data_IF_061568019704
#
_entry.id   IF_061568019704
#
_cell.length_a   1.000
_cell.length_b   1.000
_cell.length_c   1.000
_cell.angle_alpha   90.00
_cell.angle_beta   90.00
_cell.angle_gamma   90.00
#
_symmetry.space_group_name_H-M   'P 1'
#
loop_
_entity.id
_entity.type
_entity.pdbx_description
1 polymer ?
#
# COMPACT_ATOMS: atom_id res chain seq x y z
N UNK A 1 4.34 61.69 22.37
CA UNK A 1 4.29 60.57 20.86
C UNK A 1 4.29 59.12 20.81
N UNK A 2 3.18 58.65 21.51
CA UNK A 2 2.36 57.52 21.24
C UNK A 2 2.59 56.69 20.22
N UNK A 3 3.23 55.63 20.02
CA UNK A 3 3.02 55.10 18.90
C UNK A 3 2.14 53.18 19.27
N UNK A 4 1.30 53.44 18.68
CA UNK A 4 0.42 52.18 18.60
C UNK A 4 0.86 51.40 17.65
N UNK A 5 1.04 50.30 18.27
CA UNK A 5 1.80 48.83 17.18
C UNK A 5 -0.20 48.20 17.31
N UNK A 6 -0.39 48.20 15.61
CA UNK A 6 -1.60 46.78 15.64
C UNK A 6 -1.03 46.00 14.64
N UNK A 7 -0.83 44.89 16.14
CA UNK A 7 -0.55 43.53 15.77
C UNK A 7 -2.43 42.60 14.75
N UNK A 8 -1.58 42.19 13.67
CA UNK A 8 -2.99 41.72 12.89
C UNK A 8 -3.04 40.66 12.71
N UNK A 9 -3.83 39.71 14.21
CA UNK A 9 -3.40 38.47 13.56
C UNK A 9 -4.18 37.62 12.84
N UNK A 10 -3.18 36.83 12.26
CA UNK A 10 -3.48 36.27 11.18
C UNK A 10 -4.28 34.45 11.41
N UNK A 11 -5.62 34.72 11.24
CA UNK A 11 -6.47 33.61 11.12
C UNK A 11 -6.25 32.37 10.38
N UNK A 12 -5.65 31.32 10.96
CA UNK A 12 -5.35 30.34 10.03
C UNK A 12 -6.58 29.33 9.53
N UNK A 13 -7.08 29.45 8.87
CA UNK A 13 -8.97 28.22 8.41
C UNK A 13 -8.26 27.07 8.89
N UNK A 14 -8.48 26.28 9.75
CA UNK A 14 -8.37 24.68 10.32
C UNK A 14 -9.04 24.17 9.07
N UNK A 15 -8.64 23.37 8.24
CA UNK A 15 -8.86 22.23 6.99
C UNK A 15 -9.78 21.17 7.38
N UNK A 16 -10.96 21.34 8.09
CA UNK A 16 -11.64 20.46 8.01
C UNK A 16 -11.97 18.97 6.86
N UNK A 17 -11.35 18.38 7.72
CA UNK A 17 -11.44 16.54 7.01
C UNK A 17 -12.68 16.61 6.51
N UNK A 18 -13.21 16.17 5.39
CA UNK A 18 -14.01 16.05 4.31
C UNK A 18 -14.80 15.00 5.17
N UNK A 19 -16.47 14.85 5.33
CA UNK A 19 -17.27 14.27 6.06
C UNK A 19 -17.08 12.85 4.92
N UNK A 20 -17.13 11.82 5.31
CA UNK A 20 -17.61 10.45 5.28
C UNK A 20 -19.38 10.82 4.41
N UNK A 21 -19.56 10.78 3.10
CA UNK A 21 -20.84 10.77 2.85
C UNK A 21 -21.32 9.36 3.51
N UNK A 22 -22.15 9.89 4.32
CA UNK A 22 -23.34 8.75 5.04
C UNK A 22 -24.72 8.45 3.75
N UNK A 23 -24.57 7.03 3.31
CA UNK A 23 -25.82 7.28 2.97
C UNK A 23 -27.03 7.10 3.23
N UNK A 24 -27.94 7.87 3.18
CA UNK A 24 -29.37 7.56 4.38
C UNK A 24 -29.73 6.68 3.46
N UNK A 25 -30.51 5.66 3.70
CA UNK A 25 -31.79 4.86 3.01
C UNK A 25 -32.90 5.38 3.52
N UNK A 26 -33.52 5.99 3.37
CA UNK A 26 -35.20 5.80 3.91
C UNK A 26 -36.25 4.82 3.70
N UNK A 27 -36.64 4.22 4.69
CA UNK A 27 -37.31 3.00 4.82
C UNK A 27 -38.16 3.41 5.66
N UNK A 28 -39.71 3.41 5.02
CA UNK A 28 -40.99 3.73 6.29
C UNK A 28 -40.87 3.04 7.09
N UNK A 29 -40.81 3.64 8.57
CA UNK A 29 -41.16 2.86 9.87
C UNK A 29 -40.00 2.26 10.66
N UNK A 30 -38.81 2.06 10.05
CA UNK A 30 -37.59 2.15 10.93
C UNK A 30 -36.51 3.21 11.29
N UNK A 31 -35.55 2.80 12.16
CA UNK A 31 -34.95 4.13 13.06
C UNK A 31 -33.64 4.43 11.39
N UNK A 32 -33.41 5.30 11.83
CA UNK A 32 -32.36 5.69 10.41
C UNK A 32 -31.14 4.88 11.07
N UNK A 33 -30.49 4.12 10.23
CA UNK A 33 -29.47 3.40 10.24
C UNK A 33 -28.40 4.15 9.63
N UNK A 34 -27.54 5.17 10.27
CA UNK A 34 -26.17 5.47 9.71
C UNK A 34 -25.38 4.28 9.10
N UNK A 35 -25.19 4.02 7.78
CA UNK A 35 -24.27 2.59 7.32
C UNK A 35 -22.72 3.39 6.85
N UNK A 36 -21.59 3.52 7.62
CA UNK A 36 -20.48 3.94 7.60
C UNK A 36 -19.96 3.38 6.52
N UNK A 37 -19.69 3.63 4.89
CA UNK A 37 -19.65 2.82 3.75
C UNK A 37 -17.98 3.98 3.58
N UNK A 38 -17.00 2.74 3.60
CA UNK A 38 -15.75 2.66 3.05
C UNK A 38 -15.77 2.45 1.63
N UNK A 39 -15.36 3.66 0.95
CA UNK A 39 -15.07 3.15 -0.67
C UNK A 39 -13.92 2.07 -0.48
N UNK A 40 -13.79 1.87 -2.05
CA UNK A 40 -12.97 0.27 -2.20
C UNK A 40 -11.63 0.95 -2.05
N UNK A 41 -11.17 2.37 -2.34
CA UNK A 41 -10.11 2.64 -2.58
C UNK A 41 -9.02 3.15 -1.26
N UNK A 42 -9.96 3.79 -0.33
CA UNK A 42 -9.87 3.72 1.29
C UNK A 42 -9.99 2.65 1.87
N UNK A 43 -9.91 1.25 1.75
CA UNK A 43 -10.18 0.26 2.54
C UNK A 43 -8.48 -0.39 1.16
N UNK A 44 -8.56 0.00 0.50
CA UNK A 44 -6.76 -0.68 0.17
C UNK A 44 -5.97 -0.07 0.73
N UNK A 45 -5.96 1.18 1.68
CA UNK A 45 -4.89 1.73 2.43
C UNK A 45 -5.35 2.10 4.03
N UNK A 46 -5.65 1.19 4.28
CA UNK A 46 -6.42 0.57 5.65
C UNK A 46 -4.79 0.22 6.34
N UNK A 47 -4.14 -0.58 5.38
CA UNK A 47 -2.97 -1.43 6.27
C UNK A 47 -1.88 -1.34 5.31
N UNK A 48 -1.78 -0.01 4.14
CA UNK A 48 -0.33 0.19 3.13
C UNK A 48 -0.17 1.74 3.82
N UNK A 49 0.44 2.10 3.62
CA UNK A 49 0.66 3.58 3.90
C UNK A 49 1.43 4.18 2.48
N UNK A 50 0.63 5.40 1.83
CA UNK A 50 0.51 6.04 0.83
C UNK A 50 1.92 6.77 0.46
N UNK A 51 2.78 6.68 -0.69
CA UNK A 51 4.07 7.10 -0.62
C UNK A 51 2.96 8.96 -1.25
N UNK A 52 4.08 9.75 -0.67
CA UNK A 52 3.98 11.06 -0.72
C UNK A 52 4.35 11.42 -1.92
N UNK A 53 5.93 11.45 -2.47
CA UNK A 53 5.98 11.83 -4.03
C UNK A 53 6.50 10.32 -4.67
N UNK A 54 6.77 10.38 -6.00
CA UNK A 54 6.62 9.97 -6.88
C UNK A 54 8.54 8.59 -6.96
N UNK A 55 9.22 9.20 -6.36
CA UNK A 55 10.34 8.80 -6.12
C UNK A 55 10.70 7.91 -4.35
N UNK A 56 9.22 8.09 -3.42
CA UNK A 56 9.27 7.45 -2.26
C UNK A 56 8.50 6.41 -1.68
N UNK A 57 8.66 5.56 -2.92
CA UNK A 57 7.62 4.37 -2.44
C UNK A 57 8.85 3.24 -2.03
N UNK A 58 10.22 3.40 -1.53
CA UNK A 58 10.73 3.06 -0.49
C UNK A 58 10.47 3.34 0.90
N UNK A 59 10.50 4.19 1.49
CA UNK A 59 10.12 4.84 2.53
C UNK A 59 8.80 4.22 2.89
N UNK A 60 7.78 4.69 2.24
CA UNK A 60 5.98 4.40 2.17
C UNK A 60 6.05 2.65 2.43
N UNK A 61 6.64 1.84 1.47
CA UNK A 61 7.32 1.00 1.81
C UNK A 61 7.84 0.32 3.00
N UNK A 62 8.98 0.52 3.50
CA UNK A 62 9.17 1.09 4.84
C UNK A 62 8.58 1.05 5.93
N UNK A 63 7.76 1.97 5.80
CA UNK A 63 7.03 2.79 6.87
C UNK A 63 5.25 1.47 6.97
N UNK A 64 5.13 1.10 5.83
CA UNK A 64 4.02 -0.40 5.82
C UNK A 64 4.67 -1.33 6.55
N UNK A 65 5.99 -1.82 6.07
CA UNK A 65 6.37 -2.93 6.64
C UNK A 65 6.34 -2.67 8.53
N UNK A 66 7.04 -1.86 8.67
CA UNK A 66 7.38 -1.61 10.50
C UNK A 66 5.60 -1.32 10.91
N UNK A 67 5.37 -0.23 10.45
CA UNK A 67 3.89 -0.17 11.19
C UNK A 67 2.91 -1.14 10.89
N UNK A 68 2.58 -2.15 10.32
CA UNK A 68 1.49 -3.10 10.13
C UNK A 68 2.43 -4.46 10.40
N UNK A 69 3.27 -4.99 9.61
CA UNK A 69 3.85 -6.42 9.96
C UNK A 69 4.47 -6.13 11.43
N UNK A 70 5.40 -5.25 12.08
CA UNK A 70 6.34 -5.52 12.66
C UNK A 70 5.90 -4.37 14.44
N UNK A 71 4.83 -4.12 13.79
CA UNK A 71 3.97 -3.47 15.63
C UNK A 71 4.87 -2.03 15.83
N UNK A 72 6.03 -1.58 14.92
CA UNK A 72 6.42 -0.40 15.07
C UNK A 72 5.62 1.35 14.25
N UNK A 73 4.84 1.45 14.89
CA UNK A 73 4.14 3.22 14.12
C UNK A 73 5.10 3.71 13.98
N UNK A 74 5.37 4.24 12.80
CA UNK A 74 6.26 5.07 12.27
C UNK A 74 5.71 5.80 10.34
N UNK A 75 5.89 7.01 10.63
CA UNK A 75 5.16 7.56 9.17
C UNK A 75 6.13 7.58 7.89
N UNK A 76 5.62 7.79 6.90
CA UNK A 76 6.30 7.25 5.52
C UNK A 76 7.17 8.83 5.57
N UNK A 77 6.73 9.90 6.26
CA UNK A 77 7.37 11.36 6.22
C UNK A 77 8.73 11.48 7.31
N UNK A 78 8.48 10.50 7.99
CA UNK A 78 9.60 10.37 9.12
C UNK A 78 10.59 9.68 8.70
N UNK A 79 10.46 8.40 8.06
CA UNK A 79 11.37 7.56 7.27
C UNK A 79 12.05 8.35 6.09
N UNK A 80 11.06 8.74 5.13
CA UNK A 80 11.90 9.54 4.22
C UNK A 80 12.81 10.61 4.46
N UNK A 81 12.49 11.51 5.50
CA UNK A 81 13.50 12.90 5.72
C UNK A 81 14.86 12.01 6.38
N UNK A 82 14.50 10.23 6.93
CA UNK A 82 15.70 10.05 7.90
C UNK A 82 16.98 9.52 6.78
N UNK A 83 16.18 9.15 5.62
CA UNK A 83 16.72 8.05 4.41
C UNK A 83 17.14 9.13 3.71
N UNK A 84 16.56 10.22 3.26
CA UNK A 84 17.19 11.31 2.88
C UNK A 84 18.28 12.46 3.29
N UNK A 85 18.12 12.40 4.29
CA UNK A 85 19.43 13.23 5.09
C UNK A 85 20.47 11.83 4.83
N UNK A 86 20.68 10.78 5.22
CA UNK A 86 21.83 10.16 5.24
C UNK A 86 22.18 9.25 4.49
N UNK A 87 21.49 9.68 3.30
CA UNK A 87 21.94 8.89 1.86
C UNK A 87 22.40 9.76 0.80
N UNK A 88 22.94 9.40 -0.65
CA UNK A 88 23.05 10.20 -1.38
C UNK A 88 21.89 11.14 -2.22
N UNK A 89 21.66 12.27 -1.94
CA UNK A 89 19.79 12.50 -2.25
C UNK A 89 20.11 13.01 -3.45
N UNK A 90 20.91 13.23 -4.36
CA UNK A 90 21.15 13.29 -5.81
C UNK A 90 20.86 12.16 -6.46
N UNK A 91 21.38 11.24 -5.83
CA UNK A 91 20.86 9.86 -6.92
C UNK A 91 19.44 9.79 -6.06
N UNK A 92 19.60 9.64 -4.86
CA UNK A 92 17.56 9.49 -4.38
C UNK A 92 16.87 9.98 -4.97
N UNK A 93 16.92 11.52 -5.66
CA UNK A 93 16.16 12.31 -6.59
C UNK A 93 15.96 11.34 -7.40
N UNK A 94 16.73 10.76 -8.42
CA UNK A 94 16.88 10.29 -9.67
C UNK A 94 16.23 9.19 -9.47
N UNK A 95 16.55 8.21 -8.89
CA UNK A 95 16.49 6.64 -9.06
C UNK A 95 15.54 5.99 -7.72
N UNK A 96 15.08 7.05 -6.88
CA UNK A 96 14.44 6.60 -5.52
C UNK A 96 15.63 6.05 -4.77
N UNK A 97 15.01 5.83 -3.81
CA UNK A 97 15.91 4.86 -2.13
C UNK A 97 16.29 3.05 -2.69
N UNK A 98 17.44 2.82 -2.13
CA UNK A 98 17.96 1.76 -2.52
C UNK A 98 17.58 0.81 -1.18
N UNK A 99 18.01 -0.31 -1.47
CA UNK A 99 18.07 -1.29 -0.75
C UNK A 99 18.51 -1.19 0.76
N UNK A 100 20.00 -0.88 0.32
CA UNK A 100 21.08 -0.30 1.29
C UNK A 100 20.33 1.24 2.08
N UNK A 101 20.08 2.25 1.81
CA UNK A 101 19.67 3.19 2.58
C UNK A 101 18.21 2.57 3.57
N UNK A 102 17.43 1.35 3.37
CA UNK A 102 16.51 0.51 3.96
C UNK A 102 17.37 -0.04 4.96
N UNK A 103 18.10 -0.69 4.63
CA UNK A 103 19.26 -1.29 5.70
C UNK A 103 19.85 -0.40 6.91
N UNK A 104 20.22 0.31 6.18
CA UNK A 104 21.31 1.89 7.52
C UNK A 104 19.95 2.57 8.35
N UNK A 105 19.04 2.90 7.71
CA UNK A 105 18.06 3.09 8.45
C UNK A 105 17.43 2.06 9.65
N UNK A 106 17.11 0.46 9.07
CA UNK A 106 16.92 -0.31 9.72
C UNK A 106 17.87 -0.79 11.26
N UNK A 107 19.15 -0.38 10.86
CA UNK A 107 20.04 -0.58 11.62
C UNK A 107 20.42 -0.05 12.69
N UNK A 108 20.08 1.34 12.37
CA UNK A 108 20.40 3.10 13.53
C UNK A 108 18.97 2.31 14.84
N UNK A 109 17.57 1.60 14.11
CA UNK A 109 16.51 1.69 14.99
C UNK A 109 16.83 -0.15 15.63
N UNK A 110 18.34 -0.45 15.22
CA UNK A 110 18.61 -1.95 15.95
C UNK A 110 17.77 -3.18 15.56
N UNK A 111 17.72 -3.11 13.89
CA UNK A 111 16.69 -4.28 13.46
C UNK A 111 17.96 -4.49 12.15
N UNK A 112 18.19 -5.53 11.93
CA UNK A 112 18.77 -6.24 10.99
C UNK A 112 17.68 -7.15 9.51
N UNK A 113 18.08 -6.57 8.72
CA UNK A 113 17.87 -6.44 7.72
C UNK A 113 18.64 -7.14 5.89
N UNK A 114 18.19 -7.93 5.24
CA UNK A 114 19.39 -8.52 4.52
C UNK A 114 18.79 -8.92 3.41
N UNK A 115 19.02 -9.29 2.11
CA UNK A 115 18.37 -9.48 0.80
C UNK A 115 18.59 -11.13 0.56
N UNK A 116 17.80 -11.59 0.08
CA UNK A 116 17.70 -13.34 0.20
C UNK A 116 17.04 -13.54 -1.33
N UNK A 117 17.80 -13.93 -2.03
CA UNK A 117 17.79 -14.71 -3.23
C UNK A 117 17.27 -16.04 -3.31
N UNK A 118 15.70 -15.81 -2.94
CA UNK A 118 14.67 -17.24 -2.56
C UNK A 118 13.70 -17.44 -2.92
N UNK A 119 13.31 -18.18 -3.73
CA UNK A 119 11.49 -18.22 -4.00
C UNK A 119 10.79 -17.72 -3.18
N UNK A 120 9.68 -16.87 -3.89
CA UNK A 120 8.57 -16.54 -3.15
C UNK A 120 7.46 -17.56 -2.03
N UNK A 121 7.69 -19.06 -2.56
CA UNK A 121 6.94 -19.91 -2.02
C UNK A 121 7.91 -20.15 -0.81
N UNK A 122 9.25 -19.53 -0.14
CA UNK A 122 9.61 -19.99 0.73
C UNK A 122 9.41 -18.91 1.64
N UNK A 123 8.78 -17.81 1.29
CA UNK A 123 8.72 -16.90 1.99
C UNK A 123 7.49 -16.86 2.88
N UNK A 124 6.25 -17.39 2.05
CA UNK A 124 5.10 -17.53 2.62
C UNK A 124 4.92 -18.91 3.34
N UNK A 125 5.70 -20.03 3.16
CA UNK A 125 6.23 -20.97 3.69
C UNK A 125 6.63 -20.29 5.09
N UNK A 126 7.48 -19.43 5.33
CA UNK A 126 7.83 -18.55 6.24
C UNK A 126 7.66 -17.76 7.28
N UNK A 127 6.23 -17.33 6.26
CA UNK A 127 5.09 -16.51 7.51
C UNK A 127 5.72 -14.99 7.07
N UNK A 128 6.57 -14.98 6.54
CA UNK A 128 7.38 -13.31 6.94
C UNK A 128 7.37 -12.24 5.75
N UNK A 129 6.79 -11.10 6.16
CA UNK A 129 6.82 -10.15 5.20
C UNK A 129 8.16 -9.76 4.76
N UNK A 130 8.06 -9.22 3.20
CA UNK A 130 9.51 -8.89 2.83
C UNK A 130 9.29 -7.55 1.97
N UNK A 131 10.48 -6.79 1.98
CA UNK A 131 9.75 -5.54 0.74
C UNK A 131 10.31 -6.38 -0.45
N UNK A 132 10.09 -5.85 -1.61
CA UNK A 132 10.60 -6.78 -3.02
C UNK A 132 10.23 -5.49 -4.13
N UNK A 133 11.12 -5.45 -5.75
CA UNK A 133 11.36 -4.85 -6.64
C UNK A 133 10.43 -5.42 -7.46
N UNK A 134 9.21 -4.73 -7.64
CA UNK A 134 8.43 -5.21 -8.75
C UNK A 134 8.84 -4.39 -10.00
N UNK A 135 8.54 -5.27 -11.36
CA UNK A 135 9.07 -3.90 -12.40
C UNK A 135 7.84 -4.51 -13.35
N UNK A 136 6.59 -3.19 -13.58
CA UNK A 136 5.17 -3.41 -14.34
C UNK A 136 5.36 -1.73 -15.34
N UNK A 137 5.66 -2.57 -16.18
CA UNK A 137 5.27 -1.35 -17.25
C UNK A 137 6.22 -0.74 -17.53
N UNK A 138 7.50 -0.87 -17.44
CA UNK A 138 8.77 -0.06 -17.43
C UNK A 138 8.88 0.32 -16.14
N UNK A 139 8.15 0.61 -15.61
CA UNK A 139 8.67 1.47 -13.84
C UNK A 139 8.55 0.54 -12.47
N UNK A 140 9.85 0.44 -12.35
CA UNK A 140 10.15 -0.04 -10.86
C UNK A 140 9.96 0.71 -9.60
N UNK A 141 9.48 -0.35 -8.71
CA UNK A 141 8.70 0.09 -7.43
C UNK A 141 9.20 -0.86 -6.30
N UNK A 142 9.07 -0.34 -5.32
CA UNK A 142 9.13 -0.87 -4.14
C UNK A 142 7.49 -1.29 -3.44
N UNK A 143 7.64 -2.61 -3.19
CA UNK A 143 6.28 -3.12 -2.41
C UNK A 143 6.46 -3.80 -1.52
N UNK A 144 5.65 -4.71 -0.35
CA UNK A 144 5.43 -5.05 0.63
C UNK A 144 4.17 -6.14 0.07
N UNK A 145 5.68 -7.58 0.05
CA UNK A 145 4.85 -9.03 0.84
C UNK A 145 4.27 -9.04 2.12
N UNK A 146 3.07 -8.50 1.91
CA UNK A 146 2.24 -9.05 2.92
C UNK A 146 1.75 -10.48 3.38
N UNK A 147 1.52 -11.22 2.71
CA UNK A 147 0.78 -12.46 2.45
C UNK A 147 0.82 -13.30 1.39
N UNK A 148 0.27 -14.62 1.35
CA UNK A 148 -0.15 -14.87 -0.23
C UNK A 148 -0.28 -16.75 0.40
N UNK A 149 -0.57 -17.05 -0.69
CA UNK A 149 -1.21 -18.32 -0.57
C UNK A 149 -0.75 -19.54 -1.98
N UNK A 150 -1.01 -20.51 -1.81
CA UNK A 150 -0.50 -21.31 -3.59
C UNK A 150 -1.09 -20.44 -4.75
N UNK A 151 -2.01 -19.83 -4.75
CA UNK A 151 -2.52 -18.89 -5.64
C UNK A 151 -2.51 -17.62 -6.18
N UNK A 152 -2.06 -16.95 -4.70
CA UNK A 152 -2.38 -15.48 -5.13
C UNK A 152 -0.90 -14.72 -4.07
N UNK A 153 -0.46 -13.85 -4.08
CA UNK A 153 0.44 -12.94 -3.46
C UNK A 153 -0.45 -11.66 -3.15
N UNK A 154 -0.35 -11.45 -1.71
CA UNK A 154 -1.00 -10.10 -1.33
C UNK A 154 0.11 -8.72 -1.24
N UNK A 155 -0.26 -7.98 -2.05
CA UNK A 155 0.53 -6.81 -1.92
C UNK A 155 0.62 -5.68 -1.47
N UNK A 156 1.22 -5.03 -0.46
CA UNK A 156 1.34 -3.65 -0.06
C UNK A 156 1.65 -2.70 -1.04
N UNK A 157 0.98 -1.75 -1.76
CA UNK A 157 1.68 -1.14 -2.68
C UNK A 157 1.48 0.41 -2.39
N UNK A 158 2.49 1.08 -2.22
CA UNK A 158 2.82 2.83 -2.02
C UNK A 158 1.64 3.43 -2.57
N UNK A 159 1.34 3.27 -3.98
CA UNK A 159 1.10 4.14 -5.20
C UNK A 159 -0.68 3.44 -5.21
N UNK A 160 -1.04 2.13 -5.26
CA UNK A 160 -2.04 1.37 -5.06
C UNK A 160 -2.87 0.92 -4.23
N UNK A 161 -2.22 0.78 -3.09
CA UNK A 161 -2.33 0.38 -1.83
C UNK A 161 -3.06 -1.28 -1.95
N UNK A 162 -3.35 -1.79 -0.64
CA UNK A 162 -3.32 -3.47 -0.78
C UNK A 162 -3.72 -4.36 -1.93
N UNK A 163 -3.38 -4.78 -2.38
CA UNK A 163 -4.10 -5.71 -3.50
C UNK A 163 -3.28 -6.89 -3.86
N UNK A 164 -3.36 -7.68 -4.14
CA UNK A 164 -4.21 -9.22 -4.55
C UNK A 164 -3.34 -9.32 -5.90
N UNK A 165 -2.25 -10.42 -6.50
CA UNK A 165 -2.15 -10.73 -7.65
C UNK A 165 -2.08 -11.92 -7.70
N UNK A 166 -2.40 -12.43 -9.28
CA UNK A 166 -1.73 -14.45 -9.41
C UNK A 166 -0.47 -14.55 -8.88
N UNK A 167 0.17 -15.65 -8.71
CA UNK A 167 1.60 -16.31 -8.42
C UNK A 167 2.07 -15.90 -9.46
N UNK A 168 1.67 -16.67 -10.91
CA UNK A 168 2.17 -16.41 -11.97
C UNK A 168 2.56 -14.96 -12.27
N UNK A 169 1.55 -13.87 -12.42
CA UNK A 169 1.84 -12.78 -12.59
C UNK A 169 3.16 -12.04 -11.65
N UNK A 170 2.61 -12.42 -10.43
CA UNK A 170 4.05 -12.12 -9.40
C UNK A 170 5.62 -12.21 -9.92
N UNK A 171 5.39 -13.91 -10.48
CA UNK A 171 7.13 -13.85 -10.66
C UNK A 171 7.06 -13.57 -11.93
N UNK A 172 6.41 -13.30 -13.11
CA UNK A 172 6.78 -12.37 -14.33
C UNK A 172 7.13 -10.92 -13.76
N UNK A 173 6.49 -10.07 -13.13
CA UNK A 173 7.01 -9.03 -12.54
C UNK A 173 8.13 -8.71 -11.30
N UNK A 174 8.47 -9.76 -11.23
CA UNK A 174 9.23 -9.46 -9.68
C UNK A 174 11.10 -10.18 -10.90
N UNK A 175 11.27 -9.46 -11.51
CA UNK A 175 12.84 -10.10 -12.26
C UNK A 175 13.90 -10.02 -11.32
N UNK A 176 14.26 -9.59 -10.14
CA UNK A 176 15.76 -9.87 -9.54
C UNK A 176 15.11 -11.19 -8.52
N UNK A 177 14.29 -11.20 -8.26
CA UNK A 177 13.85 -12.77 -7.08
C UNK A 177 14.49 -12.49 -6.15
N UNK A 178 14.04 -10.79 -5.52
CA UNK A 178 15.24 -11.07 -3.98
C UNK A 178 14.01 -10.17 -3.22
N UNK A 179 14.11 -10.97 -1.66
CA UNK A 179 13.27 -10.67 -0.71
C UNK A 179 14.05 -9.72 0.35
N UNK A 180 13.77 -9.04 0.22
CA UNK A 180 14.05 -8.57 1.98
C UNK A 180 13.37 -8.48 3.22
N UNK A 181 14.04 -8.50 3.71
CA UNK A 181 13.58 -9.20 5.16
C UNK A 181 14.14 -9.01 6.02
N UNK A 182 13.41 -8.68 7.11
CA UNK A 182 13.77 -8.25 8.76
C UNK A 182 13.64 -9.31 9.38
N UNK A 183 15.22 -9.53 9.76
CA UNK A 183 15.14 -10.80 10.64
C UNK A 183 15.88 -11.30 11.88
N UNK A 184 16.20 -11.97 12.78
CA UNK A 184 16.31 -11.91 14.25
C UNK A 184 15.31 -11.02 14.89
N UNK A 185 14.25 -10.96 14.55
CA UNK A 185 13.25 -10.25 15.48
C UNK A 185 12.39 -11.36 16.49
N UNK A 186 12.63 -10.51 17.93
CA UNK A 186 11.77 -11.28 18.75
C UNK A 186 10.42 -10.66 19.09
N UNK A 187 10.06 -9.93 18.35
CA UNK A 187 8.30 -9.65 18.59
C UNK A 187 7.46 -10.11 17.66
N UNK A 188 6.23 -9.95 17.56
CA UNK A 188 5.31 -10.18 16.81
C UNK A 188 5.42 -10.13 15.18
N UNK A 189 5.45 -10.80 14.16
CA UNK A 189 5.48 -10.38 12.48
C UNK A 189 4.19 -11.21 12.36
N UNK A 190 3.23 -10.31 11.64
CA UNK A 190 2.24 -10.06 11.30
C UNK A 190 1.84 -10.34 9.39
N UNK A 191 1.85 -11.91 8.99
CA UNK A 191 1.49 -12.01 7.58
C UNK A 191 0.27 -12.77 8.18
N UNK A 192 -0.23 -12.45 6.53
CA UNK A 192 -1.67 -12.99 5.80
C UNK A 192 -2.83 -12.61 7.08
N UNK A 193 -2.50 -11.30 7.29
CA UNK A 193 -3.59 -10.28 8.28
C UNK A 193 -5.08 -10.96 7.91
N UNK A 194 -6.08 -10.61 8.44
CA UNK A 194 -7.42 -10.91 7.74
C UNK A 194 -7.84 -9.40 7.10
N UNK A 195 -7.31 -8.41 7.81
CA UNK A 195 -7.57 -6.59 7.46
C UNK A 195 -7.09 -6.60 5.78
N UNK A 196 -5.79 -7.26 5.46
CA UNK A 196 -5.25 -7.07 4.28
C UNK A 196 -5.67 -8.01 3.19
N UNK A 197 -6.44 -9.30 3.66
CA UNK A 197 -7.03 -9.80 2.77
C UNK A 197 -8.82 -9.25 2.42
N UNK A 198 -9.17 -8.29 3.57
CA UNK A 198 -10.28 -8.08 3.19
C UNK A 198 -10.02 -6.71 1.86
N UNK A 199 -9.02 -6.41 2.53
CA UNK A 199 -8.83 -4.88 1.22
C UNK A 199 -8.26 -5.54 -0.07
N UNK A 200 -8.36 -6.77 -0.36
CA UNK A 200 -8.34 -7.59 -1.65
C UNK A 200 -8.81 -8.56 -1.71
N UNK A 201 -10.36 -8.32 -1.68
CA UNK A 201 -11.51 -9.99 -1.89
C UNK A 201 -10.58 -10.62 -3.34
N UNK A 202 -10.97 -11.93 -3.30
CA UNK A 202 -11.09 -12.86 -4.38
C UNK A 202 -12.09 -12.25 -4.99
N UNK A 203 -12.03 -12.19 -6.32
CA UNK A 203 -13.58 -12.06 -7.07
C UNK A 203 -14.46 -13.32 -7.45
N UNK A 204 -15.38 -13.09 -6.76
CA UNK A 204 -16.44 -14.35 -7.14
C UNK A 204 -16.38 -15.15 -8.09
N UNK A 205 -16.01 -14.41 -9.32
CA UNK A 205 -16.41 -15.11 -10.96
C UNK A 205 -14.79 -15.29 -11.37
N UNK A 206 -13.97 -14.51 -10.66
CA UNK A 206 -12.47 -15.18 -11.21
C UNK A 206 -12.24 -15.93 -12.24
N UNK A 207 -12.46 -17.22 -11.69
CA UNK A 207 -12.51 -18.50 -11.31
C UNK A 207 -13.66 -19.40 -12.45
N UNK A 208 -14.82 -18.68 -12.97
CA UNK A 208 -16.25 -19.12 -13.37
C UNK A 208 -16.14 -18.35 -14.34
N UNK A 209 -15.66 -17.42 -15.18
CA UNK A 209 -15.76 -16.48 -15.83
C UNK A 209 -14.58 -16.29 -17.32
N UNK A 210 -14.35 -17.63 -18.02
CA UNK A 210 -13.60 -17.18 -18.80
C UNK A 210 -13.70 -15.59 -20.05
N UNK A 211 -12.34 -15.03 -19.93
CA UNK A 211 -12.73 -13.90 -20.52
C UNK A 211 -13.06 -13.91 -21.67
N UNK A 212 -13.02 -15.06 -22.70
CA UNK A 212 -13.12 -15.35 -24.29
C UNK A 212 -14.63 -15.05 -24.30
N UNK A 213 -15.22 -15.70 -23.15
CA UNK A 213 -16.86 -15.73 -23.75
C UNK A 213 -17.32 -14.59 -23.31
N UNK A 214 -17.20 -13.24 -22.61
CA UNK A 214 -17.22 -12.23 -22.61
C UNK A 214 -16.73 -11.07 -23.97
N UNK A 215 -16.13 -11.76 -24.92
CA UNK A 215 -16.08 -10.92 -26.04
C UNK A 215 -16.81 -11.61 -27.21
N UNK A 216 -18.05 -12.27 -26.79
CA UNK A 216 -19.39 -13.01 -27.47
C UNK A 216 -20.59 -12.06 -27.04
N UNK A 217 -19.94 -11.18 -25.81
CA UNK A 217 -21.47 -10.92 -25.36
C UNK A 217 -21.70 -9.42 -25.87
N UNK A 218 -22.43 -9.66 -27.01
CA UNK A 218 -22.74 -8.47 -27.43
C UNK A 218 -23.84 -7.88 -26.61
N UNK A 219 -23.17 -6.73 -26.16
CA UNK A 219 -24.89 -6.21 -25.49
C UNK A 219 -25.65 -5.73 -26.29
N UNK A 220 -26.79 -5.42 -26.49
CA UNK A 220 -27.76 -4.88 -27.42
C UNK A 220 -27.62 -3.54 -27.13
N UNK A 221 -26.95 -2.95 -27.78
CA UNK A 221 -26.68 -1.73 -27.95
C UNK A 221 -28.59 -1.10 -28.50
N UNK A 222 -29.02 -0.42 -27.90
CA UNK A 222 -29.93 0.27 -28.25
C UNK A 222 -29.55 1.58 -28.51
N UNK A 223 -30.03 1.95 -30.18
CA UNK A 223 -29.50 2.89 -30.63
C UNK A 223 -30.16 4.30 -30.60
N UNK A 224 -29.60 5.13 -30.45
CA UNK A 224 -30.27 6.79 -30.23
C UNK A 224 -31.42 7.08 -30.81
N UNK A 225 -32.86 6.59 -30.29
CA UNK A 225 -33.86 6.62 -30.77
C UNK A 225 -35.86 5.75 -30.20
N UNK A 226 -34.81 4.52 -29.36
CA UNK A 226 -35.90 3.78 -29.20
C UNK A 226 -35.87 3.80 -27.61
N UNK A 227 -36.62 4.94 -27.50
CA UNK A 227 -37.71 5.20 -26.58
C UNK A 227 -39.01 5.88 -26.86
#
# INVERSE_FOLDING_TARGET
MLRTLLTLGITLPLLSGSPALAMDLPMPGVAHFGVNVKSMRAMRFTTTLRQQYDFSCGSAALATLLTYHYGRPVTEAAIFQRMFVDGHQMKIRQEGFSLLDMQRYLARIKLKADGFALPIEKLIESRLPAIVLLSENGYNHFVVVKGGDSTRVLIGDPSNGTRAMSLTRFKEVWPNKLLFVIHQYSGTVTFNGSADWRAAPAAPLADVVDRSLLTNLSLPRHGPGEF
#
